data_IF_086106487999
#
_entry.id   IF_086106487999
#
_cell.length_a   1.000
_cell.length_b   1.000
_cell.length_c   1.000
_cell.angle_alpha   90.00
_cell.angle_beta   90.00
_cell.angle_gamma   90.00
#
_symmetry.space_group_name_H-M   'P 1'
#
loop_
_entity.id
_entity.type
_entity.pdbx_description
1 polymer ?
#
# COMPACT_ATOMS: atom_id res chain seq x y z
N UNK A 1 -3.59 8.04 24.78
CA UNK A 1 -3.74 6.69 24.22
C UNK A 1 -4.17 7.15 22.33
N UNK A 2 -3.80 6.65 21.42
CA UNK A 2 -3.65 6.92 19.94
C UNK A 2 -5.44 6.51 19.58
N UNK A 3 -5.78 7.80 19.13
CA UNK A 3 -7.08 7.60 18.59
C UNK A 3 -7.58 7.61 17.47
N UNK A 4 -7.29 6.33 16.85
CA UNK A 4 -7.28 5.41 14.94
C UNK A 4 -8.29 6.02 14.86
N UNK A 5 -8.73 6.06 13.63
CA UNK A 5 -9.60 6.85 12.79
C UNK A 5 -10.38 5.57 12.55
N UNK A 6 -11.76 5.52 12.83
CA UNK A 6 -12.76 4.07 11.99
C UNK A 6 -13.34 3.86 10.89
N UNK A 7 -12.00 3.26 10.04
CA UNK A 7 -12.66 3.40 8.22
C UNK A 7 -14.07 2.83 8.31
N UNK A 8 -14.48 1.68 9.12
CA UNK A 8 -15.71 0.69 8.72
C UNK A 8 -15.03 0.02 7.87
N UNK A 9 -15.74 -0.67 6.39
CA UNK A 9 -15.45 -1.74 5.90
C UNK A 9 -14.65 -1.49 4.63
N UNK A 10 -13.64 -2.29 4.48
CA UNK A 10 -12.30 -1.79 3.51
C UNK A 10 -12.19 -2.43 2.56
N UNK A 11 -11.95 -2.75 1.63
CA UNK A 11 -12.08 -3.83 0.30
C UNK A 11 -10.45 -3.61 -0.19
N UNK A 12 -9.99 -4.96 -0.66
CA UNK A 12 -8.99 -4.78 -1.92
C UNK A 12 -8.77 -4.08 -2.70
N UNK A 13 -8.21 -3.20 -3.26
CA UNK A 13 -7.92 -2.97 -4.28
C UNK A 13 -7.44 -3.18 -5.75
N UNK A 14 -7.91 -3.44 -6.98
CA UNK A 14 -7.73 -4.41 -8.21
C UNK A 14 -8.02 -3.71 -9.50
N UNK A 15 -7.11 -3.79 -9.74
CA UNK A 15 -6.58 -2.93 -11.42
C UNK A 15 -8.04 -3.25 -12.14
N UNK A 16 -8.85 -4.18 -12.26
CA UNK A 16 -9.88 -5.16 -12.93
C UNK A 16 -11.59 -3.69 -12.38
N UNK A 17 -10.97 -3.84 -11.71
CA UNK A 17 -12.29 -2.42 -10.96
C UNK A 17 -12.05 -1.06 -10.82
N UNK A 18 -11.03 -0.32 -11.60
CA UNK A 18 -10.46 0.86 -11.54
C UNK A 18 -11.77 1.46 -11.98
N UNK A 19 -12.25 1.19 -12.94
CA UNK A 19 -13.13 2.09 -14.15
C UNK A 19 -14.57 1.78 -13.86
N UNK A 20 -15.04 0.34 -12.74
CA UNK A 20 -16.15 0.07 -12.15
C UNK A 20 -16.53 1.17 -10.99
N UNK A 21 -15.46 1.15 -10.15
CA UNK A 21 -14.92 2.01 -8.86
C UNK A 21 -15.47 3.54 -9.44
N UNK A 22 -14.66 4.07 -10.17
CA UNK A 22 -14.56 5.19 -10.64
C UNK A 22 -16.35 5.98 -11.30
N UNK A 23 -16.63 5.10 -12.46
CA UNK A 23 -18.09 5.22 -12.78
C UNK A 23 -19.19 4.72 -11.49
N UNK A 24 -19.05 3.82 -11.01
CA UNK A 24 -19.94 3.60 -10.50
C UNK A 24 -20.52 4.26 -8.63
N UNK A 25 -19.18 4.23 -8.81
CA UNK A 25 -18.73 4.81 -6.74
C UNK A 25 -19.82 3.63 -5.84
N UNK A 26 -18.98 2.22 -5.65
CA UNK A 26 -19.91 1.24 -4.87
C UNK A 26 -20.04 1.68 -3.05
N UNK A 27 -20.62 1.74 -2.39
CA UNK A 27 -20.47 1.87 -1.18
C UNK A 27 -19.64 1.01 -0.30
N UNK A 28 -18.60 1.29 -0.62
CA UNK A 28 -17.24 0.81 -0.09
C UNK A 28 -16.86 2.03 0.85
N UNK A 29 -16.81 1.60 2.08
CA UNK A 29 -16.37 2.95 3.11
C UNK A 29 -14.04 3.01 2.73
N UNK A 30 -13.63 2.12 2.52
CA UNK A 30 -12.29 2.41 2.02
C UNK A 30 -11.64 1.86 1.52
N UNK A 31 -10.87 1.93 0.78
CA UNK A 31 -9.83 0.65 -0.07
C UNK A 31 -8.49 0.27 0.15
N UNK A 32 -7.96 -0.70 0.53
CA UNK A 32 -6.55 -1.86 0.46
C UNK A 32 -5.90 -1.30 -0.65
N UNK A 33 -4.39 -0.41 -0.73
CA UNK A 33 -3.47 -0.63 -1.68
C UNK A 33 -2.26 -1.47 -1.46
N UNK A 34 -1.96 -2.19 -2.29
CA UNK A 34 -0.44 -3.17 -2.13
C UNK A 34 0.54 -1.76 -2.60
N UNK A 35 0.99 -1.18 -1.25
CA UNK A 35 2.10 -0.63 -1.64
C UNK A 35 3.05 -0.59 -3.13
N UNK A 36 3.41 -1.97 -3.23
CA UNK A 36 4.69 -2.25 -3.96
C UNK A 36 4.56 -1.74 -5.68
N UNK A 37 2.77 -2.12 -5.52
CA UNK A 37 2.39 -2.08 -6.87
C UNK A 37 2.28 -0.46 -7.44
N UNK A 38 2.51 0.57 -6.70
CA UNK A 38 2.54 1.70 -6.99
C UNK A 38 3.76 2.79 -6.74
N UNK A 39 4.96 1.89 -6.22
CA UNK A 39 6.34 2.37 -6.34
C UNK A 39 6.52 2.71 -7.71
N UNK A 40 6.32 3.46 -8.14
CA UNK A 40 6.39 3.67 -9.81
C UNK A 40 6.62 5.46 -9.71
N UNK A 41 7.49 5.73 -11.01
CA UNK A 41 7.53 7.33 -11.36
C UNK A 41 6.52 7.80 -11.76
N UNK A 42 5.02 7.33 -12.13
CA UNK A 42 4.24 7.79 -12.49
C UNK A 42 3.50 6.92 -13.38
N UNK A 43 2.62 6.92 -14.72
CA UNK A 43 1.42 6.32 -15.45
C UNK A 43 -0.10 6.15 -15.02
N UNK A 44 -0.51 4.89 -15.59
CA UNK A 44 -1.75 4.25 -15.40
C UNK A 44 -2.12 4.50 -14.28
N UNK A 45 -1.48 3.86 -13.61
CA UNK A 45 -1.63 3.27 -11.92
C UNK A 45 -1.93 4.57 -11.08
N UNK A 46 -0.53 5.01 -11.12
CA UNK A 46 -0.81 6.50 -10.31
C UNK A 46 -2.07 6.95 -10.44
N UNK A 47 -2.30 7.61 -12.11
CA UNK A 47 -3.26 8.00 -12.48
C UNK A 47 -4.29 7.84 -11.82
N UNK A 48 -5.18 6.39 -11.82
CA UNK A 48 -6.13 5.63 -10.97
C UNK A 48 -5.87 5.68 -9.69
N UNK A 49 -4.90 5.34 -9.05
CA UNK A 49 -5.04 5.33 -7.51
C UNK A 49 -5.37 6.72 -7.00
N UNK A 50 -4.92 8.09 -7.71
CA UNK A 50 -4.81 9.22 -7.54
C UNK A 50 -6.46 9.77 -7.57
N UNK A 51 -6.81 9.66 -8.56
CA UNK A 51 -8.86 9.74 -8.79
C UNK A 51 -8.86 8.80 -7.85
N UNK A 52 -9.37 7.54 -7.46
CA UNK A 52 -9.99 6.96 -6.48
C UNK A 52 -9.47 7.36 -5.46
N UNK A 53 -7.85 7.91 -5.00
CA UNK A 53 -7.74 8.67 -3.63
C UNK A 53 -8.86 9.67 -3.42
N UNK A 54 -9.27 11.23 -4.57
CA UNK A 54 -10.11 12.39 -4.28
C UNK A 54 -11.69 11.77 -3.65
N UNK A 55 -11.85 10.37 -4.16
CA UNK A 55 -13.45 9.81 -3.49
C UNK A 55 -13.15 9.13 -2.46
N UNK A 56 -12.29 7.75 -1.82
CA UNK A 56 -12.24 7.24 -1.05
C UNK A 56 -10.71 7.42 -0.26
N UNK A 57 -11.18 7.24 1.22
CA UNK A 57 -10.00 6.74 1.78
C UNK A 57 -9.37 5.75 1.64
N UNK A 58 -7.39 5.68 1.29
CA UNK A 58 -7.02 4.13 1.12
C UNK A 58 -6.17 4.08 2.35
N UNK A 59 -6.14 2.86 2.59
CA UNK A 59 -4.71 2.00 3.42
C UNK A 59 -3.74 1.72 2.68
N UNK A 60 -2.72 1.95 3.05
CA UNK A 60 -1.14 1.09 2.26
C UNK A 60 -1.06 -0.06 2.78
N UNK A 61 -0.58 -1.05 2.27
CA UNK A 61 -0.33 -1.99 2.53
C UNK A 61 1.12 -2.62 2.37
N UNK A 62 2.33 -2.56 2.59
CA UNK A 62 3.32 -3.16 2.44
C UNK A 62 3.78 -4.32 2.52
N UNK A 63 4.73 -5.29 1.52
CA UNK A 63 4.59 -6.56 1.60
C UNK A 63 6.01 -7.08 1.47
N UNK A 64 7.05 -6.03 1.33
CA UNK A 64 8.82 -6.36 1.05
C UNK A 64 9.70 -5.82 1.97
N UNK A 65 9.04 -4.68 3.27
CA UNK A 65 9.74 -4.03 4.32
C UNK A 65 10.57 -4.92 4.90
N UNK A 66 10.58 -6.14 4.69
CA UNK A 66 11.05 -7.15 5.97
C UNK A 66 11.60 -7.06 6.96
N UNK A 67 10.75 -6.42 7.66
CA UNK A 67 10.73 -5.67 9.33
C UNK A 67 11.55 -6.89 9.84
N UNK A 68 11.31 -8.33 9.86
CA UNK A 68 12.26 -9.29 10.57
C UNK A 68 13.50 -9.73 10.23
N UNK A 69 13.63 -9.09 9.10
CA UNK A 69 15.18 -9.36 8.61
C UNK A 69 16.32 -9.20 9.16
N UNK A 70 17.54 -9.61 9.33
CA UNK A 70 18.63 -9.36 10.10
C UNK A 70 19.45 -8.54 9.35
N UNK A 71 18.87 -8.13 7.71
CA UNK A 71 19.56 -6.88 6.88
C UNK A 71 19.13 -5.60 7.42
N UNK A 72 19.56 -4.29 7.39
CA UNK A 72 19.53 -2.92 7.30
C UNK A 72 18.36 -3.36 6.51
N UNK A 73 17.49 -2.26 6.97
CA UNK A 73 15.95 -1.34 6.37
C UNK A 73 16.52 -0.67 5.25
N UNK A 74 16.06 -0.85 3.78
CA UNK A 74 16.64 -0.49 2.98
C UNK A 74 15.69 1.20 2.85
N UNK A 75 16.19 2.03 2.86
CA UNK A 75 16.65 3.09 3.16
C UNK A 75 15.99 4.04 1.65
N UNK A 76 16.15 3.67 0.85
CA UNK A 76 15.63 3.77 -0.76
C UNK A 76 13.95 3.40 -0.94
N UNK A 77 13.80 1.82 -0.72
CA UNK A 77 12.68 1.78 -0.82
C UNK A 77 11.71 2.46 0.46
N UNK A 78 12.11 2.69 2.10
CA UNK A 78 11.02 3.54 2.59
C UNK A 78 11.09 4.69 2.39
N UNK A 79 11.96 5.52 1.15
CA UNK A 79 11.85 7.03 0.42
C UNK A 79 11.09 7.20 -0.34
N UNK A 80 10.82 5.83 -1.08
CA UNK A 80 9.67 6.25 -2.28
C UNK A 80 8.31 5.43 -1.32
N UNK A 81 8.34 4.94 -0.26
CA UNK A 81 7.03 4.79 0.40
C UNK A 81 6.25 6.01 0.91
N UNK A 82 7.57 6.57 1.49
CA UNK A 82 7.09 8.09 2.29
C UNK A 82 6.58 9.19 0.91
N UNK A 83 7.16 8.93 -0.31
CA UNK A 83 6.91 9.75 -1.36
C UNK A 83 5.67 9.41 -1.66
N UNK A 84 5.59 8.36 -1.78
CA UNK A 84 4.09 7.83 -2.02
C UNK A 84 3.22 8.25 -1.11
N UNK A 85 3.27 7.87 0.35
CA UNK A 85 2.40 8.41 1.08
C UNK A 85 2.18 9.99 1.26
N UNK A 86 2.97 10.58 1.05
CA UNK A 86 2.99 11.84 0.85
C UNK A 86 1.77 12.47 0.09
N UNK A 87 2.04 11.49 -0.97
CA UNK A 87 1.01 12.25 -2.55
C UNK A 87 -0.39 11.35 -2.42
N UNK A 88 -0.52 10.40 -1.44
CA UNK A 88 -2.25 10.02 -1.12
C UNK A 88 -2.59 9.66 0.12
N UNK A 89 -1.40 10.47 1.33
CA UNK A 89 -2.19 10.71 2.74
C UNK A 89 -2.96 9.57 3.04
N UNK A 90 -2.56 8.55 2.71
CA UNK A 90 -3.12 7.44 3.27
C UNK A 90 -3.74 7.35 5.04
N UNK A 91 -4.70 6.84 5.03
CA UNK A 91 -5.45 6.65 6.62
C UNK A 91 -4.55 6.19 7.63
N UNK A 92 -4.37 4.64 6.92
CA UNK A 92 -3.00 3.97 7.52
C UNK A 92 -2.06 3.51 6.67
N UNK A 93 -0.47 3.26 7.09
CA UNK A 93 0.11 2.49 6.36
C UNK A 93 1.09 1.42 7.51
N UNK A 94 0.39 -0.23 6.91
CA UNK A 94 1.04 -1.42 7.31
C UNK A 94 1.86 -2.17 6.77
N UNK A 95 2.57 -3.10 7.18
CA UNK A 95 3.86 -3.90 6.70
C UNK A 95 3.63 -5.60 7.46
N UNK A 96 4.65 -6.01 6.84
CA UNK A 96 4.45 -7.51 7.88
C UNK A 96 6.01 -7.73 8.44
N UNK A 97 5.33 -8.37 9.92
CA UNK A 97 6.65 -8.80 10.32
C UNK A 97 7.42 -9.90 10.28
N UNK A 98 7.89 -10.32 9.31
CA UNK A 98 8.45 -11.24 8.22
C UNK A 98 9.74 -10.96 7.71
N UNK A 99 10.25 -12.45 7.73
CA UNK A 99 11.35 -12.54 6.11
C UNK A 99 11.09 -12.72 5.31
N UNK A 100 10.97 -10.95 4.19
CA UNK A 100 10.41 -11.25 3.01
C UNK A 100 11.77 -11.43 1.63
N UNK A 101 13.00 -11.71 2.53
CA UNK A 101 14.18 -11.85 2.20
C UNK A 101 15.38 -12.52 2.53
N UNK A 102 16.61 -12.67 1.90
CA UNK A 102 17.96 -12.81 2.78
C UNK A 102 18.55 -12.32 1.46
N UNK A 103 19.80 -11.83 1.88
CA UNK A 103 21.25 -11.40 1.11
C UNK A 103 21.05 -10.56 0.06
N UNK A 104 19.57 -9.61 0.20
CA UNK A 104 19.41 -8.90 -0.62
C UNK A 104 18.44 -9.35 -2.16
N UNK A 105 17.66 -10.19 -2.09
CA UNK A 105 17.41 -11.18 -2.74
C UNK A 105 15.47 -11.36 -2.04
N UNK A 106 14.58 -10.58 -2.48
CA UNK A 106 13.37 -10.71 -2.26
C UNK A 106 12.91 -11.68 -2.49
N UNK A 107 12.34 -12.79 -1.76
CA UNK A 107 12.02 -14.25 -1.82
C UNK A 107 10.24 -14.21 -2.54
N UNK A 108 9.08 -12.90 -2.59
CA UNK A 108 8.26 -12.86 -3.23
C UNK A 108 7.38 -13.35 -1.93
N UNK A 109 7.45 -14.15 -0.64
CA UNK A 109 7.31 -14.90 0.29
C UNK A 109 7.24 -14.28 1.67
N UNK A 110 6.36 -14.59 2.53
CA UNK A 110 6.19 -14.25 3.70
C UNK A 110 6.80 -15.40 4.46
N UNK A 111 8.17 -15.33 4.84
CA UNK A 111 8.66 -15.87 5.82
C UNK A 111 8.36 -16.00 7.15
N UNK A 112 8.41 -16.94 7.95
CA UNK A 112 8.09 -16.92 9.64
C UNK A 112 9.42 -16.54 10.19
N UNK A 113 9.18 -16.26 11.68
CA UNK A 113 10.77 -16.02 12.24
C UNK A 113 10.68 -17.40 13.30
#
# INVERSE_FOLDING_TARGET
MLKLPALGFGLGLRVDHYEAILADRPPVDWFEVLTENYLVPGGKPLHYLTRIRERYPLAMHGVSMSIGSTAPLDREYLRQVKALAARLEPAWISDHLCWTGVAGRNTHDLLPL
#
